data_IF_571147937191
#
_entry.id   IF_571147937191
#
_cell.length_a   1.000
_cell.length_b   1.000
_cell.length_c   1.000
_cell.angle_alpha   90.00
_cell.angle_beta   90.00
_cell.angle_gamma   90.00
#
_symmetry.space_group_name_H-M   'P 1'
#
loop_
_entity.id
_entity.type
_entity.pdbx_description
1 polymer ?
#
# COMPACT_ATOMS: atom_id res chain seq x y z
N UNK A 1 -15.48 -29.03 -12.87
CA UNK A 1 -14.53 -28.46 -13.40
C UNK A 1 -13.82 -27.73 -12.57
N UNK A 2 -12.74 -27.69 -12.29
CA UNK A 2 -11.62 -27.33 -11.66
C UNK A 2 -11.18 -26.22 -12.92
N UNK A 3 -10.84 -25.19 -12.44
CA UNK A 3 -10.01 -23.90 -13.14
C UNK A 3 -8.85 -24.35 -13.36
N UNK A 4 -8.28 -24.05 -14.18
CA UNK A 4 -7.02 -24.01 -14.39
C UNK A 4 -6.28 -23.29 -13.18
N UNK A 5 -5.05 -23.90 -12.24
CA UNK A 5 -4.23 -23.31 -11.35
C UNK A 5 -2.94 -22.49 -12.15
N UNK A 6 -3.22 -21.11 -12.72
CA UNK A 6 -2.55 -20.33 -13.27
C UNK A 6 -1.78 -19.47 -12.34
N UNK A 7 0.15 -19.73 -12.30
CA UNK A 7 0.63 -19.15 -11.86
C UNK A 7 0.76 -17.20 -11.98
N UNK A 8 0.11 -16.63 -11.48
CA UNK A 8 0.00 -15.65 -11.35
C UNK A 8 0.77 -14.69 -10.22
N UNK A 9 2.28 -14.10 -11.34
CA UNK A 9 3.23 -13.68 -10.33
C UNK A 9 2.83 -12.21 -10.93
N UNK A 10 2.33 -11.38 -9.90
CA UNK A 10 2.39 -9.69 -10.11
C UNK A 10 3.52 -9.31 -9.75
N UNK A 11 3.97 -8.34 -10.80
CA UNK A 11 5.75 -7.58 -10.76
C UNK A 11 4.70 -6.24 -10.27
N UNK A 12 4.66 -5.82 -8.63
CA UNK A 12 4.26 -4.52 -8.41
C UNK A 12 5.94 -3.58 -8.75
N UNK A 13 5.55 -3.22 -9.73
CA UNK A 13 6.66 -2.09 -9.84
C UNK A 13 6.48 -0.90 -9.65
N UNK A 14 6.85 -0.19 -8.43
CA UNK A 14 6.65 0.75 -7.77
C UNK A 14 7.81 1.93 -8.85
N UNK A 15 7.01 2.85 -9.39
CA UNK A 15 7.59 4.07 -9.88
C UNK A 15 7.73 4.48 -9.12
N UNK A 16 9.11 4.39 -8.46
CA UNK A 16 9.91 5.30 -7.68
C UNK A 16 10.01 6.15 -8.74
N UNK A 17 10.00 7.27 -8.91
CA UNK A 17 10.66 8.41 -9.58
C UNK A 17 11.47 8.52 -9.57
N UNK A 18 12.99 7.74 -9.73
CA UNK A 18 14.74 8.56 -9.17
C UNK A 18 14.87 9.42 -10.10
N UNK A 19 14.85 10.87 -9.96
CA UNK A 19 15.44 11.62 -9.91
C UNK A 19 17.04 11.75 -10.97
N UNK A 20 16.85 11.31 -12.26
CA UNK A 20 18.64 11.29 -12.26
C UNK A 20 19.17 12.62 -12.84
N UNK A 21 20.14 12.84 -12.06
CA UNK A 21 20.70 14.26 -12.61
C UNK A 21 21.55 14.07 -13.45
N UNK A 22 20.88 14.47 -15.14
CA UNK A 22 22.13 14.31 -16.02
C UNK A 22 22.74 15.58 -15.57
N UNK A 23 24.64 15.14 -15.58
CA UNK A 23 25.26 16.27 -15.82
C UNK A 23 25.78 16.15 -17.37
N UNK A 24 25.66 17.35 -17.43
CA UNK A 24 25.84 18.02 -19.19
C UNK A 24 27.24 19.52 -18.51
N UNK A 25 28.34 18.78 -18.38
CA UNK A 25 29.18 20.13 -19.56
C UNK A 25 29.80 21.55 -18.79
N UNK A 26 31.44 20.97 -18.15
CA UNK A 26 32.25 21.84 -17.53
C UNK A 26 32.70 22.87 -19.35
N UNK A 27 32.11 24.52 -19.47
CA UNK A 27 33.46 24.97 -20.42
C UNK A 27 33.07 26.30 -19.59
N UNK A 28 33.83 27.59 -19.35
CA UNK A 28 34.95 27.54 -19.64
C UNK A 28 34.79 29.05 -19.49
N UNK A 29 36.01 29.88 -18.98
CA UNK A 29 36.39 30.87 -19.29
C UNK A 29 35.16 32.25 -18.69
N UNK A 30 35.67 33.49 -18.07
CA UNK A 30 36.53 34.65 -18.65
C UNK A 30 36.47 35.84 -17.27
N UNK A 31 37.71 35.63 -16.75
CA UNK A 31 37.69 37.17 -16.14
C UNK A 31 37.50 38.11 -15.95
N UNK A 32 36.92 38.99 -15.53
CA UNK A 32 36.72 40.54 -14.90
C UNK A 32 36.98 40.84 -13.51
N UNK A 33 38.17 41.58 -13.57
CA UNK A 33 38.29 42.40 -11.89
C UNK A 33 37.46 43.31 -12.27
N UNK A 34 37.27 44.23 -11.00
CA UNK A 34 37.62 45.19 -10.63
C UNK A 34 36.36 45.59 -9.30
N UNK A 35 37.24 46.48 -8.15
CA UNK A 35 37.19 46.35 -6.81
C UNK A 35 36.24 47.34 -6.03
N UNK A 36 36.30 47.63 -4.58
CA UNK A 36 36.12 48.14 -3.58
C UNK A 36 35.21 50.03 -3.96
N UNK A 37 34.15 49.42 -3.14
CA UNK A 37 33.39 50.87 -2.72
C UNK A 37 32.88 50.17 -1.23
N UNK A 38 33.42 51.03 -0.44
CA UNK A 38 32.77 51.88 0.82
C UNK A 38 31.93 52.59 0.29
N UNK A 39 31.10 52.40 1.80
CA UNK A 39 30.36 53.36 2.33
C UNK A 39 29.07 53.79 1.64
N UNK A 40 27.70 53.47 2.29
CA UNK A 40 26.85 54.49 2.77
C UNK A 40 25.91 54.02 3.73
N UNK A 41 25.80 54.28 4.44
CA UNK A 41 24.46 54.73 5.67
C UNK A 41 23.42 55.25 4.71
N UNK A 42 22.16 54.47 4.63
CA UNK A 42 21.39 55.23 4.69
C UNK A 42 19.84 54.04 5.07
N UNK A 43 19.02 55.35 6.16
CA UNK A 43 18.29 54.36 6.68
C UNK A 43 16.65 54.23 5.93
N UNK A 44 15.85 53.15 6.07
CA UNK A 44 14.69 53.23 5.21
C UNK A 44 13.47 51.97 6.50
N UNK A 45 13.42 53.27 7.23
CA UNK A 45 12.17 52.90 7.96
C UNK A 45 10.67 52.35 6.94
N UNK A 46 10.45 51.06 7.07
CA UNK A 46 9.58 50.22 6.00
C UNK A 46 8.58 49.65 7.39
N UNK A 47 8.19 50.65 8.12
CA UNK A 47 6.62 50.13 8.75
C UNK A 47 6.48 48.86 8.78
N UNK A 48 6.95 47.93 9.72
CA UNK A 48 6.22 46.26 10.31
C UNK A 48 4.73 47.01 10.85
N UNK A 49 3.58 46.16 10.35
CA UNK A 49 2.42 46.33 10.92
C UNK A 49 2.98 46.08 12.62
N UNK A 50 2.85 47.44 13.30
CA UNK A 50 2.37 47.28 14.46
C UNK A 50 1.73 47.18 15.18
N UNK A 51 1.45 45.31 16.13
CA UNK A 51 0.64 45.31 17.57
C UNK A 51 -0.14 43.85 17.23
N UNK A 52 0.69 43.02 17.60
CA UNK A 52 0.02 41.40 17.73
C UNK A 52 -0.56 41.94 19.26
N UNK A 53 -1.60 42.20 19.24
CA UNK A 53 -2.45 42.22 20.58
C UNK A 53 -2.48 40.88 20.73
N UNK A 54 -1.24 40.66 22.07
CA UNK A 54 -1.72 39.32 22.96
C UNK A 54 -3.17 39.57 23.21
N UNK A 55 -3.74 38.24 22.68
CA UNK A 55 -5.77 37.84 22.74
C UNK A 55 -5.62 37.88 24.57
N UNK A 56 -6.51 39.57 24.67
CA UNK A 56 -7.11 39.25 25.87
C UNK A 56 -8.48 38.71 26.00
N UNK A 57 -8.91 37.28 26.40
CA UNK A 57 -9.73 36.56 26.71
C UNK A 57 -10.70 37.11 27.05
N UNK A 58 -11.54 38.08 26.29
CA UNK A 58 -12.89 38.81 27.23
C UNK A 58 -13.99 37.62 27.47
N UNK A 59 -14.33 38.12 29.05
CA UNK A 59 -15.51 37.42 29.23
C UNK A 59 -16.26 38.82 29.05
N UNK A 60 -17.21 37.60 28.58
CA UNK A 60 -18.73 38.95 27.91
C UNK A 60 -20.46 37.99 28.54
N UNK A 61 -21.16 38.88 28.57
CA UNK A 61 -22.53 38.37 28.66
C UNK A 61 -23.21 38.02 27.44
N UNK A 62 -23.43 36.54 27.37
CA UNK A 62 -24.03 35.97 26.38
C UNK A 62 -24.64 36.07 25.70
N UNK A 63 -26.06 37.23 26.57
CA UNK A 63 -26.95 37.05 26.32
C UNK A 63 -27.06 38.31 25.29
N UNK A 64 -26.36 39.22 24.72
CA UNK A 64 -25.80 39.86 24.29
C UNK A 64 -25.04 40.00 22.96
N UNK A 65 -24.54 38.69 22.81
CA UNK A 65 -23.71 37.89 21.82
C UNK A 65 -24.85 37.09 20.54
N UNK A 66 -24.62 37.19 19.62
CA UNK A 66 -24.89 35.88 18.67
C UNK A 66 -24.95 34.65 18.72
N UNK A 67 -25.53 33.42 18.86
CA UNK A 67 -25.16 32.19 18.64
C UNK A 67 -24.48 31.56 17.62
N UNK A 68 -23.82 30.59 17.25
CA UNK A 68 -23.32 30.23 16.43
C UNK A 68 -23.20 29.02 16.27
N UNK A 69 -23.42 28.19 16.92
CA UNK A 69 -23.72 26.49 17.02
C UNK A 69 -24.85 26.09 17.13
N UNK A 70 -25.80 25.03 16.12
CA UNK A 70 -26.40 24.68 16.30
C UNK A 70 -26.95 23.59 17.41
N UNK A 71 -25.83 23.08 17.72
CA UNK A 71 -25.79 21.60 18.52
C UNK A 71 -25.10 22.16 19.87
N UNK A 72 -24.46 23.03 20.19
CA UNK A 72 -23.85 23.31 21.59
C UNK A 72 -24.08 25.05 21.62
N UNK A 73 -23.64 24.87 22.87
CA UNK A 73 -23.75 26.64 23.69
C UNK A 73 -22.37 27.40 23.24
N UNK A 74 -22.34 27.71 21.92
CA UNK A 74 -21.28 29.13 21.45
C UNK A 74 -22.08 30.09 20.82
N UNK A 75 -20.89 31.63 21.43
CA UNK A 75 -21.33 33.09 20.62
C UNK A 75 -20.00 33.06 19.54
N UNK A 76 -20.27 33.84 18.95
CA UNK A 76 -19.89 34.86 17.96
C UNK A 76 -18.64 35.97 18.99
N UNK A 77 -17.60 35.60 19.19
CA UNK A 77 -16.28 36.72 19.16
C UNK A 77 -15.76 37.38 18.19
N UNK A 78 -15.48 38.72 18.26
CA UNK A 78 -14.19 39.51 17.31
C UNK A 78 -13.67 38.87 17.30
N UNK A 79 -12.84 38.70 16.19
CA UNK A 79 -11.38 38.42 15.96
C UNK A 79 -10.57 38.69 16.14
N UNK A 80 -9.34 38.05 16.95
CA UNK A 80 -8.05 38.81 17.23
C UNK A 80 -8.64 38.96 19.21
N UNK A 81 -9.54 38.42 19.52
CA UNK A 81 -10.00 38.56 21.16
C UNK A 81 -9.23 37.01 21.97
N UNK A 82 -8.93 36.09 20.61
CA UNK A 82 -8.65 34.99 21.56
C UNK A 82 -7.16 34.73 21.17
N UNK A 83 -6.14 34.13 21.45
CA UNK A 83 -4.60 33.32 20.99
C UNK A 83 -5.21 32.60 19.93
N UNK A 84 -4.21 32.64 18.92
CA UNK A 84 -4.44 32.35 17.52
C UNK A 84 -5.05 30.91 16.93
N UNK A 85 -4.26 29.83 18.16
CA UNK A 85 -4.54 28.74 18.35
C UNK A 85 -5.73 28.41 18.18
N UNK A 86 -6.97 28.98 19.26
CA UNK A 86 -8.23 28.80 19.03
C UNK A 86 -8.79 29.16 17.95
N UNK A 87 -8.35 30.68 17.45
CA UNK A 87 -8.61 31.34 16.59
C UNK A 87 -8.78 30.73 15.11
N UNK A 88 -7.86 29.73 14.93
CA UNK A 88 -7.37 28.37 14.29
C UNK A 88 -8.18 27.50 13.84
N UNK A 89 -8.91 26.97 15.24
CA UNK A 89 -9.91 25.74 15.29
C UNK A 89 -11.28 26.28 15.23
N UNK A 90 -11.12 27.53 15.51
CA UNK A 90 -12.97 27.62 15.96
C UNK A 90 -13.53 27.90 14.22
N UNK A 91 -14.81 27.85 14.27
CA UNK A 91 -15.35 28.21 13.13
C UNK A 91 -15.68 29.33 12.65
N UNK A 92 -15.87 30.40 11.63
CA UNK A 92 -15.98 31.73 11.32
C UNK A 92 -17.75 31.77 11.50
N UNK A 93 -17.55 33.15 12.06
CA UNK A 93 -19.23 34.02 12.31
C UNK A 93 -19.59 34.32 11.05
N UNK A 94 -20.67 34.09 10.65
CA UNK A 94 -21.34 35.05 9.10
C UNK A 94 -21.35 36.83 9.90
N UNK A 95 -21.48 37.22 10.28
CA UNK A 95 -21.07 38.38 11.20
C UNK A 95 -19.42 38.98 11.20
N UNK A 96 -18.80 38.36 11.28
CA UNK A 96 -17.54 38.15 11.07
C UNK A 96 -17.13 37.70 13.00
N UNK A 97 -15.84 37.22 12.84
CA UNK A 97 -15.41 36.86 13.96
C UNK A 97 -15.13 35.14 14.15
N UNK A 98 -14.94 34.63 15.31
CA UNK A 98 -14.54 33.21 15.61
C UNK A 98 -15.85 32.83 16.91
N UNK A 99 -16.46 31.36 16.32
CA UNK A 99 -17.52 30.82 17.25
C UNK A 99 -16.54 30.69 18.42
N UNK A 100 -17.06 30.66 19.67
CA UNK A 100 -16.26 30.42 20.96
C UNK A 100 -16.91 29.71 21.57
N UNK A 101 -16.85 28.35 22.17
CA UNK A 101 -17.67 27.93 22.86
C UNK A 101 -17.70 28.43 24.35
N UNK A 102 -19.56 29.05 24.92
CA UNK A 102 -19.79 29.31 26.05
C UNK A 102 -18.93 29.67 27.66
N UNK A 103 -18.22 28.04 27.71
CA UNK A 103 -17.60 27.58 28.63
C UNK A 103 -16.14 28.53 28.82
N UNK A 104 -15.99 28.68 27.41
CA UNK A 104 -14.59 29.53 27.01
C UNK A 104 -14.91 30.80 27.42
N UNK A 105 -16.06 31.08 27.02
CA UNK A 105 -16.53 32.77 26.78
C UNK A 105 -16.64 33.03 28.93
N UNK A 106 -17.32 32.61 28.98
CA UNK A 106 -17.77 32.69 30.71
C UNK A 106 -16.68 33.01 31.61
N UNK A 107 -15.58 31.57 31.38
CA UNK A 107 -14.59 31.67 31.55
C UNK A 107 -13.46 32.43 31.62
N UNK A 108 -13.03 32.67 30.66
CA UNK A 108 -12.09 33.85 29.97
C UNK A 108 -10.60 33.10 30.11
N UNK A 109 -9.46 34.01 30.83
CA UNK A 109 -8.41 33.25 30.72
C UNK A 109 -8.66 32.27 32.11
N UNK A 110 -7.80 31.48 32.02
CA UNK A 110 -8.09 30.27 32.69
C UNK A 110 -8.43 29.03 33.13
N UNK A 111 -9.54 29.45 31.61
CA UNK A 111 -10.50 28.11 31.44
C UNK A 111 -9.52 26.63 31.14
N UNK A 112 -9.60 25.54 31.81
CA UNK A 112 -9.30 23.87 31.47
C UNK A 112 -10.58 22.77 31.25
N UNK A 113 -10.44 22.25 30.07
CA UNK A 113 -11.16 21.65 29.66
C UNK A 113 -11.84 20.34 30.65
N UNK A 114 -12.74 20.26 30.98
CA UNK A 114 -12.66 18.90 32.07
C UNK A 114 -11.75 17.84 31.40
N UNK A 115 -11.59 16.91 32.62
CA UNK A 115 -10.84 15.63 32.39
C UNK A 115 -11.78 14.57 31.87
N UNK A 116 -11.64 13.73 30.97
CA UNK A 116 -12.67 12.72 30.40
C UNK A 116 -12.03 11.51 29.88
N UNK A 117 -12.31 10.16 30.12
CA UNK A 117 -11.91 8.95 29.43
C UNK A 117 -12.59 8.20 28.51
N UNK A 118 -12.19 8.17 27.62
CA UNK A 118 -13.01 7.18 26.16
C UNK A 118 -12.03 6.11 25.85
N UNK A 119 -12.82 5.54 25.14
CA UNK A 119 -12.09 4.37 24.71
C UNK A 119 -10.72 4.45 23.50
N UNK A 120 -10.73 5.79 23.04
CA UNK A 120 -9.67 6.10 22.71
C UNK A 120 -8.75 6.91 23.95
N UNK A 121 -8.78 6.52 24.99
CA UNK A 121 -7.62 6.62 26.00
C UNK A 121 -7.89 7.74 27.16
N UNK A 122 -7.05 8.82 27.69
CA UNK A 122 -7.55 10.04 28.48
C UNK A 122 -7.63 11.19 27.62
N UNK A 123 -8.70 11.91 27.36
CA UNK A 123 -9.01 13.20 27.10
C UNK A 123 -9.28 14.06 27.50
N UNK A 124 -9.98 15.15 27.19
CA UNK A 124 -10.90 16.48 27.69
C UNK A 124 -11.93 16.73 26.85
N UNK A 125 -12.68 17.06 27.66
CA UNK A 125 -14.53 17.50 26.93
C UNK A 125 -14.45 18.83 25.99
N UNK A 126 -14.33 18.57 25.18
CA UNK A 126 -14.56 19.64 24.18
C UNK A 126 -16.03 19.80 23.62
N UNK A 127 -16.66 21.12 23.16
CA UNK A 127 -17.49 21.32 22.50
C UNK A 127 -17.28 21.15 21.34
N UNK A 128 -18.64 20.28 20.50
CA UNK A 128 -19.12 20.03 19.29
C UNK A 128 -19.10 21.23 18.48
N UNK A 129 -18.99 22.41 18.82
CA UNK A 129 -18.91 23.79 18.06
C UNK A 129 -17.97 24.14 17.51
N UNK A 130 -16.79 23.04 17.86
CA UNK A 130 -15.07 23.30 17.04
C UNK A 130 -15.56 22.54 16.20
N UNK A 131 -15.20 23.02 14.92
CA UNK A 131 -15.49 21.87 13.60
C UNK A 131 -14.85 21.15 13.36
N UNK A 132 -13.23 20.67 14.46
CA UNK A 132 -12.83 19.22 14.08
C UNK A 132 -13.73 18.66 15.11
N UNK A 133 -14.07 18.99 16.34
CA UNK A 133 -14.62 17.96 16.79
C UNK A 133 -15.93 17.72 16.82
N UNK A 134 -17.00 18.84 16.22
CA UNK A 134 -18.05 18.41 15.04
C UNK A 134 -18.00 17.53 14.26
N UNK A 135 -17.27 17.03 13.20
CA UNK A 135 -16.74 16.76 12.46
C UNK A 135 -16.41 14.76 12.70
N UNK A 136 -15.96 14.85 13.96
CA UNK A 136 -15.94 13.79 14.59
C UNK A 136 -16.51 13.16 15.94
N UNK A 137 -17.65 13.54 15.95
CA UNK A 137 -18.55 14.09 16.90
C UNK A 137 -19.46 12.46 17.23
N UNK A 138 -19.87 11.27 15.71
CA UNK A 138 -19.98 10.67 16.44
C UNK A 138 -19.26 9.50 16.33
N UNK A 139 -17.95 9.60 16.59
CA UNK A 139 -16.44 8.56 16.95
C UNK A 139 -16.14 8.71 18.18
N UNK A 140 -16.23 10.21 18.56
CA UNK A 140 -15.93 10.71 19.82
C UNK A 140 -17.18 10.24 20.87
N UNK A 141 -16.22 9.38 21.86
CA UNK A 141 -17.31 9.39 22.78
C UNK A 141 -17.79 10.18 23.89
N UNK A 142 -19.11 10.40 24.10
CA UNK A 142 -19.34 11.53 25.15
C UNK A 142 -18.69 11.47 26.65
N UNK A 143 -18.59 10.25 26.60
CA UNK A 143 -17.79 9.81 28.39
C UNK A 143 -18.34 10.37 29.43
N UNK A 144 -18.19 11.12 30.39
CA UNK A 144 -18.57 12.25 31.47
C UNK A 144 -19.08 13.91 30.69
N UNK A 145 -18.14 14.29 29.66
CA UNK A 145 -18.85 15.51 29.12
C UNK A 145 -20.17 15.86 29.10
N UNK A 146 -20.59 17.29 29.07
CA UNK A 146 -21.49 17.89 28.61
C UNK A 146 -22.46 17.03 27.28
N UNK A 147 -24.10 17.44 27.09
CA UNK A 147 -24.23 16.90 26.18
C UNK A 147 -24.12 17.61 24.57
N UNK A 148 -23.53 18.33 24.53
CA UNK A 148 -22.77 19.54 23.91
C UNK A 148 -21.24 18.87 23.23
N UNK A 149 -20.74 18.11 24.48
CA UNK A 149 -19.23 18.16 24.05
C UNK A 149 -19.17 16.14 24.27
N UNK A 150 -17.65 16.40 23.64
CA UNK A 150 -17.30 14.85 23.28
C UNK A 150 -15.86 14.69 24.38
N UNK A 151 -15.63 13.72 24.11
CA UNK A 151 -14.10 13.44 24.90
C UNK A 151 -13.24 13.06 23.32
N UNK A 152 -12.52 14.36 23.51
CA UNK A 152 -11.47 14.43 22.37
C UNK A 152 -9.94 13.52 23.25
N UNK A 153 -9.17 12.94 22.67
CA UNK A 153 -7.91 12.35 23.10
C UNK A 153 -7.00 13.42 23.27
N UNK A 154 -6.81 13.24 24.28
CA UNK A 154 -5.19 14.48 24.99
C UNK A 154 -4.16 14.20 23.27
N UNK A 155 -3.81 13.14 23.27
CA UNK A 155 -2.64 12.42 21.92
C UNK A 155 -3.38 12.21 20.35
N UNK A 156 -3.64 12.55 19.49
CA UNK A 156 -4.27 12.68 18.16
C UNK A 156 -3.62 11.25 17.56
N UNK A 157 -5.18 10.34 17.83
CA UNK A 157 -5.02 8.75 17.86
C UNK A 157 -4.43 8.38 16.38
N UNK A 158 -3.99 9.08 15.24
CA UNK A 158 -3.62 9.42 13.93
C UNK A 158 -1.79 9.56 13.97
N UNK A 159 -1.60 10.36 14.55
CA UNK A 159 0.26 10.88 14.38
C UNK A 159 0.82 10.92 15.51
N UNK A 160 -0.12 10.20 16.80
CA UNK A 160 0.61 9.72 18.20
C UNK A 160 0.92 11.65 18.94
N UNK A 161 0.95 12.30 18.09
CA UNK A 161 0.97 13.52 19.01
C UNK A 161 0.43 14.17 19.94
N UNK A 162 0.62 15.30 20.62
CA UNK A 162 0.16 15.61 21.77
C UNK A 162 -0.95 17.19 21.13
N UNK A 163 -1.99 16.94 21.12
CA UNK A 163 -3.40 17.65 20.43
C UNK A 163 -3.08 19.43 21.25
N UNK A 164 -2.44 19.24 22.78
CA UNK A 164 -2.88 20.31 23.28
C UNK A 164 -4.09 20.71 24.09
N UNK A 165 -5.08 19.97 24.26
CA UNK A 165 -6.37 19.85 24.76
C UNK A 165 -6.63 19.82 26.42
N UNK A 166 -5.44 18.27 26.82
CA UNK A 166 -5.54 18.62 28.07
C UNK A 166 -4.61 18.79 29.37
N UNK A 167 -4.87 19.27 29.67
CA UNK A 167 -3.91 20.01 30.63
C UNK A 167 -4.18 21.61 30.58
N UNK A 168 -4.06 21.73 28.99
CA UNK A 168 -4.03 22.85 28.79
C UNK A 168 -5.01 24.29 29.71
N UNK A 169 -4.33 25.11 30.05
CA UNK A 169 -5.19 26.20 30.62
C UNK A 169 -4.77 27.43 29.41
N UNK A 170 -5.79 27.89 29.20
CA UNK A 170 -6.59 29.01 28.44
C UNK A 170 -5.45 29.85 28.82
N UNK A 171 -4.14 30.66 28.80
CA UNK A 171 -3.59 31.06 29.05
C UNK A 171 -4.00 32.59 28.04
N UNK A 172 -4.11 33.99 28.65
CA UNK A 172 -4.65 34.89 27.36
C UNK A 172 -3.79 35.83 28.08
N UNK A 173 -2.56 36.07 27.31
CA UNK A 173 -1.71 37.42 27.83
C UNK A 173 -2.20 38.33 28.10
N UNK A 174 -2.36 38.48 29.84
CA UNK A 174 -2.36 40.05 29.97
C UNK A 174 -1.40 40.63 29.51
N UNK A 175 -1.45 42.34 29.58
CA UNK A 175 -0.42 43.16 29.00
C UNK A 175 0.65 43.01 29.80
N UNK A 176 1.46 42.89 28.95
CA UNK A 176 2.95 42.35 29.49
C UNK A 176 3.58 42.93 30.68
N UNK A 177 4.00 42.32 31.51
CA UNK A 177 4.29 43.18 32.87
C UNK A 177 5.18 42.02 33.68
N UNK A 178 5.41 40.39 33.31
CA UNK A 178 5.70 39.27 34.11
C UNK A 178 6.50 38.67 33.28
N UNK A 179 7.74 38.31 34.14
CA UNK A 179 9.15 37.98 33.53
C UNK A 179 8.86 36.47 32.66
N UNK A 180 9.48 36.38 31.37
CA UNK A 180 9.51 35.58 30.70
C UNK A 180 10.56 34.05 31.72
N UNK A 181 10.11 33.33 32.50
CA UNK A 181 11.16 32.67 33.22
C UNK A 181 10.56 31.35 33.98
N UNK A 182 9.20 30.75 33.95
CA UNK A 182 9.31 29.23 33.48
C UNK A 182 8.75 28.56 33.21
N UNK A 183 9.70 27.97 31.87
CA UNK A 183 8.76 26.77 31.28
C UNK A 183 8.30 25.49 31.91
N UNK A 184 7.04 25.13 32.39
CA UNK A 184 6.47 24.09 33.41
C UNK A 184 7.06 23.12 32.84
N UNK A 185 8.43 22.70 32.69
CA UNK A 185 8.86 21.13 32.41
C UNK A 185 8.51 20.50 31.62
N UNK A 186 8.37 20.87 30.33
CA UNK A 186 8.07 20.23 28.98
C UNK A 186 8.80 18.69 29.58
N UNK A 187 7.36 17.81 29.83
CA UNK A 187 7.33 16.15 29.01
C UNK A 187 7.80 15.61 28.26
N UNK A 188 8.92 15.19 28.18
CA UNK A 188 9.48 14.67 26.46
C UNK A 188 8.25 13.80 26.01
N UNK A 189 7.97 14.80 25.04
CA UNK A 189 6.93 14.52 24.13
C UNK A 189 7.54 12.93 23.61
N UNK A 190 6.90 12.16 23.21
CA UNK A 190 7.24 10.83 22.61
C UNK A 190 7.37 11.98 21.16
N UNK A 191 8.89 10.75 21.02
CA UNK A 191 9.25 11.11 19.95
C UNK A 191 8.62 10.36 18.77
N UNK A 192 8.22 10.92 17.59
CA UNK A 192 7.25 9.75 16.33
C UNK A 192 8.23 8.30 16.22
N UNK A 193 8.02 7.20 15.84
CA UNK A 193 8.08 6.26 15.59
C UNK A 193 9.12 6.45 14.56
N UNK A 194 10.19 5.80 14.90
CA UNK A 194 11.29 5.71 12.72
C UNK A 194 11.61 4.07 13.17
N UNK A 195 12.52 3.56 12.01
CA UNK A 195 12.90 2.89 11.80
C UNK A 195 14.01 2.47 12.69
N UNK A 196 14.89 3.34 13.01
CA UNK A 196 15.79 2.83 14.06
C UNK A 196 15.16 2.56 15.52
N UNK A 197 14.30 2.85 15.93
CA UNK A 197 13.36 3.02 16.99
C UNK A 197 12.06 2.30 16.42
N UNK A 198 11.76 1.27 16.54
CA UNK A 198 10.24 1.14 15.60
C UNK A 198 9.00 0.95 17.45
N UNK A 199 8.08 0.91 17.03
CA UNK A 199 7.04 0.81 18.11
C UNK A 199 7.35 -0.31 18.96
N UNK A 200 7.28 -0.39 20.20
CA UNK A 200 7.28 -1.99 20.99
C UNK A 200 5.93 -2.58 21.54
N UNK A 201 4.92 -1.63 21.57
CA UNK A 201 3.70 -1.46 21.69
C UNK A 201 3.10 -0.63 20.63
N UNK A 202 1.67 -1.21 20.39
CA UNK A 202 0.90 -0.32 19.22
C UNK A 202 0.81 1.16 19.82
N UNK A 203 0.67 1.70 18.65
CA UNK A 203 1.04 3.22 18.48
C UNK A 203 -1.06 3.61 18.84
N UNK A 204 -2.07 2.88 17.70
CA UNK A 204 -3.41 2.93 17.62
C UNK A 204 -3.60 1.54 18.12
N UNK A 205 -4.42 1.43 18.93
CA UNK A 205 -5.50 0.24 18.58
C UNK A 205 -6.63 -0.08 17.54
N UNK A 206 -5.99 -1.01 16.78
CA UNK A 206 -6.73 -1.31 15.58
C UNK A 206 -8.37 -1.56 15.55
N UNK A 207 -9.00 -2.04 17.15
CA UNK A 207 -10.19 -2.35 17.46
C UNK A 207 -11.28 -1.02 17.40
N UNK A 208 -10.87 -0.18 17.39
CA UNK A 208 -10.96 1.01 17.34
C UNK A 208 -12.16 1.56 15.69
N UNK A 209 -11.19 1.36 14.81
CA UNK A 209 -11.98 1.11 13.60
C UNK A 209 -12.47 -0.31 13.24
N UNK A 210 -13.53 -0.19 12.61
CA UNK A 210 -14.09 -1.07 11.89
C UNK A 210 -13.70 -2.21 11.30
N UNK A 211 -13.91 -3.64 11.54
CA UNK A 211 -13.25 -4.62 11.25
C UNK A 211 -13.62 -5.03 9.31
N UNK A 212 -12.77 -4.90 8.61
CA UNK A 212 -12.94 -5.35 7.21
C UNK A 212 -12.72 -6.77 6.56
N UNK A 213 -11.43 -7.17 7.41
CA UNK A 213 -11.22 -8.78 7.05
C UNK A 213 -10.76 -9.47 8.24
N UNK A 214 -10.08 -10.31 8.35
CA UNK A 214 -9.15 -11.24 9.46
C UNK A 214 -7.96 -10.03 9.48
N UNK A 215 -7.54 -9.70 10.49
CA UNK A 215 -6.28 -8.82 10.44
C UNK A 215 -6.17 -7.41 10.05
N UNK A 216 -7.42 -6.85 9.43
CA UNK A 216 -7.19 -5.49 9.23
C UNK A 216 -8.08 -4.66 9.63
N UNK A 217 -8.32 -3.45 9.76
CA UNK A 217 -9.47 -2.42 9.86
C UNK A 217 -9.89 -1.38 9.01
N UNK A 218 -10.95 -0.92 8.96
CA UNK A 218 -11.38 0.19 7.79
C UNK A 218 -10.64 1.42 8.08
N UNK A 219 -9.88 1.89 7.51
CA UNK A 219 -9.23 3.83 8.12
C UNK A 219 -9.76 4.15 7.07
N UNK A 220 -10.51 5.45 7.52
CA UNK A 220 -10.65 6.61 6.72
C UNK A 220 -9.75 7.11 5.43
N UNK A 221 -10.45 7.27 4.13
CA UNK A 221 -9.36 7.78 3.41
C UNK A 221 -8.43 8.50 3.61
N UNK A 222 -8.42 9.55 4.14
CA UNK A 222 -7.82 10.61 4.03
C UNK A 222 -7.21 10.64 5.09
N UNK A 223 -6.40 9.64 5.66
CA UNK A 223 -5.96 8.90 7.10
C UNK A 223 -4.31 7.95 6.08
N UNK A 224 -5.37 7.58 4.83
CA UNK A 224 -4.36 6.73 4.16
C UNK A 224 -3.42 7.30 3.58
N UNK A 225 -2.27 7.28 3.02
CA UNK A 225 -1.32 8.12 1.97
C UNK A 225 -1.80 7.87 0.81
N UNK A 226 -1.74 8.66 -0.09
CA UNK A 226 -2.49 8.60 -1.32
C UNK A 226 -1.62 7.32 -2.04
N UNK A 227 -0.46 7.11 -1.95
CA UNK A 227 0.21 5.94 -2.61
C UNK A 227 -0.35 4.90 -2.26
N UNK A 228 -0.36 4.82 -1.09
CA UNK A 228 -1.29 3.42 -0.50
C UNK A 228 -2.40 3.05 -0.89
N UNK A 229 -3.57 3.99 -1.38
CA UNK A 229 -4.54 3.47 -1.31
C UNK A 229 -5.08 2.76 -2.70
N UNK A 230 -4.07 2.54 -3.56
CA UNK A 230 -4.46 1.77 -5.29
C UNK A 230 -4.29 0.28 -4.80
N UNK A 231 -3.40 0.17 -3.64
CA UNK A 231 -2.98 -1.15 -3.12
C UNK A 231 -3.96 -2.61 -2.05
N UNK A 232 -5.02 -1.33 -1.08
CA UNK A 232 -5.86 -1.72 -0.59
C UNK A 232 -7.36 -1.97 -0.87
N UNK A 233 -8.01 -3.07 -0.31
CA UNK A 233 -9.71 -3.23 -0.51
C UNK A 233 -10.09 -1.92 -0.12
N UNK A 234 -11.24 -1.39 -1.00
CA UNK A 234 -12.30 -0.63 -0.60
C UNK A 234 -13.17 -1.30 0.96
N UNK A 235 -13.02 -0.24 1.57
CA UNK A 235 -14.42 -0.89 2.56
C UNK A 235 -15.83 -0.31 2.37
N UNK A 236 -16.59 -1.27 3.35
CA UNK A 236 -17.86 -1.31 2.91
C UNK A 236 -18.81 0.36 2.76
N UNK A 237 -19.43 0.80 1.94
CA UNK A 237 -20.24 2.62 1.91
C UNK A 237 -18.93 3.49 1.13
N UNK A 238 -18.05 2.90 1.35
CA UNK A 238 -16.99 3.82 1.11
C UNK A 238 -16.50 4.20 2.61
N UNK A 239 -16.85 4.02 3.89
CA UNK A 239 -15.93 4.09 5.26
C UNK A 239 -14.32 4.20 4.95
N UNK A 240 -13.75 3.81 3.78
CA UNK A 240 -12.58 3.77 3.79
C UNK A 240 -11.21 2.93 3.11
N UNK A 241 -10.29 2.95 3.31
CA UNK A 241 -9.37 1.52 2.88
C UNK A 241 -9.17 0.45 3.98
N UNK A 242 -9.41 -0.84 3.47
CA UNK A 242 -8.71 -2.09 4.05
C UNK A 242 -7.49 -1.81 4.74
N UNK A 243 -7.08 -1.62 5.83
CA UNK A 243 -5.32 -1.71 6.30
C UNK A 243 -4.85 -2.87 7.36
N UNK A 244 -4.13 -3.61 7.40
CA UNK A 244 -3.70 -4.21 7.66
C UNK A 244 -3.27 -4.43 9.22
N UNK A 245 -3.64 -4.51 10.10
CA UNK A 245 -3.50 -4.17 11.77
C UNK A 245 -2.51 -3.50 12.14
N UNK A 246 -1.14 -4.06 11.37
CA UNK A 246 0.40 -3.89 11.71
C UNK A 246 0.57 -2.93 11.07
N UNK A 247 -0.26 -2.46 10.03
CA UNK A 247 0.17 -0.84 9.17
C UNK A 247 -0.45 0.37 10.27
N UNK A 248 -1.48 -0.15 10.78
CA UNK A 248 -2.29 0.90 11.51
C UNK A 248 -1.69 1.08 12.96
N UNK A 249 -1.26 -0.74 13.70
CA UNK A 249 -0.97 -0.79 15.16
C UNK A 249 0.77 0.25 15.44
N UNK A 250 1.69 0.49 14.01
CA UNK A 250 2.71 1.00 13.74
C UNK A 250 2.94 2.21 13.53
N UNK A 251 1.60 2.92 12.98
CA UNK A 251 2.21 3.91 12.13
C UNK A 251 2.91 4.09 10.62
N UNK A 252 2.63 3.23 10.62
CA UNK A 252 3.26 2.17 9.43
C UNK A 252 5.03 2.15 9.25
N UNK A 253 5.57 2.00 10.42
CA UNK A 253 6.64 1.43 10.96
C UNK A 253 6.87 0.96 11.49
N UNK A 254 7.08 -0.24 10.74
CA UNK A 254 7.19 -1.82 10.51
C UNK A 254 8.32 -2.64 9.77
N UNK A 255 8.62 -3.94 10.01
CA UNK A 255 9.59 -4.84 9.21
C UNK A 255 8.86 -6.13 9.92
N UNK A 256 8.40 -6.43 8.13
CA UNK A 256 7.41 -7.46 8.37
C UNK A 256 8.47 -8.56 8.47
N UNK A 257 7.54 -10.08 9.17
CA UNK A 257 8.48 -11.13 9.23
C UNK A 257 9.19 -12.08 7.93
N UNK A 258 10.40 -12.13 7.87
CA UNK A 258 10.93 -12.93 6.93
C UNK A 258 9.92 -14.06 6.67
N UNK A 259 10.31 -14.62 5.38
CA UNK A 259 9.87 -16.30 5.22
C UNK A 259 10.54 -16.88 3.75
N UNK A 260 10.49 -17.95 4.02
CA UNK A 260 11.21 -18.39 2.57
C UNK A 260 9.84 -18.94 1.42
N UNK A 261 9.75 -18.09 0.26
CA UNK A 261 8.95 -18.22 -0.75
C UNK A 261 9.26 -19.04 -2.12
N UNK A 262 8.36 -18.95 -3.43
CA UNK A 262 8.52 -19.88 -4.07
C UNK A 262 10.10 -20.21 -4.50
N UNK A 263 10.55 -21.09 -4.42
CA UNK A 263 11.71 -21.38 -4.71
C UNK A 263 12.80 -21.22 -3.70
N UNK A 264 12.26 -21.03 -2.61
CA UNK A 264 13.09 -20.88 -1.52
C UNK A 264 13.65 -19.51 -1.41
N UNK A 265 13.30 -18.30 -2.21
CA UNK A 265 13.61 -16.76 -2.04
C UNK A 265 13.10 -16.25 -0.96
N UNK A 266 13.58 -15.16 -0.56
CA UNK A 266 13.50 -14.64 0.61
C UNK A 266 12.26 -13.97 0.71
N UNK A 267 11.59 -13.79 1.04
CA UNK A 267 9.93 -13.35 1.23
C UNK A 267 9.13 -12.51 2.47
N UNK A 268 8.37 -11.40 2.21
CA UNK A 268 7.72 -11.05 3.84
C UNK A 268 6.50 -11.54 3.87
N UNK A 269 5.86 -11.99 4.81
CA UNK A 269 4.82 -12.34 4.65
C UNK A 269 3.79 -11.14 5.42
N UNK A 270 3.01 -11.40 3.99
CA UNK A 270 1.76 -9.72 3.89
C UNK A 270 0.55 -10.69 4.11
N UNK A 271 -0.46 -9.54 4.49
CA UNK A 271 -1.78 -10.28 4.60
C UNK A 271 -2.65 -10.43 3.58
N UNK A 272 -3.00 -11.59 3.36
CA UNK A 272 -4.14 -12.05 2.50
C UNK A 272 -5.64 -10.62 2.48
N UNK A 273 -5.08 -10.00 3.14
CA UNK A 273 -6.70 -9.23 3.00
C UNK A 273 -6.15 -7.47 1.94
N UNK A 274 -5.10 -7.62 1.59
CA UNK A 274 -4.52 -6.64 0.08
C UNK A 274 -4.87 -7.89 -0.59
N UNK A 275 -5.47 -6.97 -1.52
CA UNK A 275 -6.34 -7.40 -2.93
C UNK A 275 -5.47 -8.63 -4.02
N UNK A 276 -4.18 -7.73 -4.49
CA UNK A 276 -3.23 -8.95 -5.03
C UNK A 276 -2.71 -9.99 -4.43
N UNK A 277 -2.60 -10.02 -3.11
CA UNK A 277 -1.74 -11.09 -2.15
C UNK A 277 -3.14 -12.44 -2.20
N UNK A 278 -4.23 -11.69 -1.72
CA UNK A 278 -5.40 -12.65 -2.00
C UNK A 278 -5.92 -13.44 -3.13
N UNK A 279 -5.91 -13.07 -4.17
CA UNK A 279 -5.76 -13.40 -4.93
C UNK A 279 -4.63 -14.78 -5.82
N UNK A 280 -3.67 -14.17 -5.28
CA UNK A 280 -2.18 -15.17 -5.26
C UNK A 280 -1.99 -16.27 -3.92
N UNK A 281 -3.33 -15.86 -2.95
CA UNK A 281 -3.07 -17.05 -1.86
C UNK A 281 -2.96 -18.76 -1.84
N UNK A 282 -3.50 -18.93 -2.93
CA UNK A 282 -2.93 -20.56 -3.21
C UNK A 282 -1.92 -20.84 -3.51
N UNK A 283 -1.26 -19.79 -4.06
CA UNK A 283 -0.08 -20.10 -4.65
C UNK A 283 1.29 -19.52 -4.03
N UNK A 284 1.02 -18.83 -3.54
CA UNK A 284 2.00 -17.93 -2.54
C UNK A 284 2.36 -19.43 -1.10
N UNK A 285 3.36 -19.87 -0.55
CA UNK A 285 3.62 -20.48 0.65
C UNK A 285 3.16 -19.59 1.73
N UNK A 286 2.92 -20.24 2.82
CA UNK A 286 2.86 -19.63 4.32
C UNK A 286 3.84 -19.60 4.68
N UNK A 287 5.14 -20.92 5.13
CA UNK A 287 6.46 -20.81 5.29
C UNK A 287 6.17 -20.32 6.97
N UNK A 288 6.73 -19.15 7.38
CA UNK A 288 6.40 -18.97 8.63
C UNK A 288 5.37 -17.86 9.24
N UNK A 289 4.35 -17.59 8.20
CA UNK A 289 3.79 -16.15 8.36
C UNK A 289 2.60 -17.20 8.74
N UNK A 290 1.58 -15.89 9.49
CA UNK A 290 0.41 -16.12 10.34
C UNK A 290 -0.57 -16.97 8.98
N UNK A 291 -1.47 -17.81 9.76
CA UNK A 291 -2.70 -18.21 8.92
C UNK A 291 -3.33 -17.56 7.83
N UNK A 292 -3.63 -16.09 8.30
CA UNK A 292 -3.75 -15.11 7.46
C UNK A 292 -2.96 -14.36 6.50
N UNK A 293 -1.89 -14.66 6.07
CA UNK A 293 -0.53 -13.69 5.52
C UNK A 293 -0.03 -14.79 4.42
N UNK A 294 0.72 -14.97 3.45
CA UNK A 294 1.44 -15.42 2.72
C UNK A 294 2.85 -14.96 2.38
N UNK A 295 4.02 -15.88 2.28
CA UNK A 295 4.98 -15.36 2.02
C UNK A 295 5.06 -15.05 0.56
N UNK A 296 5.17 -13.67 0.09
CA UNK A 296 5.40 -12.81 -1.14
C UNK A 296 6.95 -12.18 -1.23
N UNK A 297 7.17 -12.90 -2.55
CA UNK A 297 8.92 -13.46 -2.62
C UNK A 297 9.35 -11.85 -2.54
N UNK A 298 10.38 -11.22 -2.37
CA UNK A 298 11.22 -9.91 -2.34
C UNK A 298 11.51 -9.78 -3.89
N UNK A 299 11.67 -10.86 -4.87
CA UNK A 299 12.27 -10.64 -6.09
C UNK A 299 11.65 -11.59 -6.92
N UNK A 300 11.24 -11.33 -8.37
CA UNK A 300 10.07 -11.98 -9.09
C UNK A 300 11.10 -13.52 -9.27
N UNK A 301 10.31 -14.63 -9.29
CA UNK A 301 11.46 -16.00 -9.62
C UNK A 301 11.59 -16.07 -11.00
N UNK A 302 10.73 -15.86 -12.12
CA UNK A 302 10.91 -16.17 -13.16
C UNK A 302 11.42 -14.78 -13.93
N UNK A 303 11.68 -13.30 -13.47
CA UNK A 303 12.22 -12.36 -13.81
C UNK A 303 13.32 -11.98 -12.85
N UNK A 304 13.63 -12.49 -11.81
CA UNK A 304 14.68 -11.89 -10.98
C UNK A 304 14.78 -10.26 -10.34
N UNK A 305 13.52 -9.77 -10.77
CA UNK A 305 12.64 -8.10 -10.47
C UNK A 305 12.56 -7.93 -9.14
N UNK A 306 12.91 -6.66 -8.82
CA UNK A 306 12.45 -6.61 -7.59
C UNK A 306 10.61 -6.08 -7.64
N UNK A 307 10.08 -7.40 -6.32
CA UNK A 307 8.29 -7.06 -6.42
C UNK A 307 8.14 -5.76 -5.40
N UNK A 308 8.70 -5.27 -4.77
CA UNK A 308 8.33 -4.21 -3.69
C UNK A 308 8.00 -4.97 -2.47
N UNK A 309 7.97 -6.26 -2.36
CA UNK A 309 7.49 -6.88 -1.54
C UNK A 309 8.49 -6.44 0.44
N UNK A 310 10.00 -6.60 -0.10
CA UNK A 310 11.21 -6.32 0.62
C UNK A 310 11.00 -4.91 0.82
N UNK A 311 10.48 -3.81 0.04
CA UNK A 311 10.84 -2.55 0.49
C UNK A 311 9.53 -1.58 0.64
N UNK A 312 8.90 -2.66 2.04
CA UNK A 312 7.61 -1.84 2.21
C UNK A 312 8.40 -1.18 3.79
N UNK A 313 7.83 0.28 4.01
CA UNK A 313 8.35 0.48 5.59
C UNK A 313 9.77 0.57 6.10
N UNK A 314 9.93 -0.17 6.64
CA UNK A 314 11.51 0.05 7.58
C UNK A 314 12.48 -1.16 6.79
N UNK A 315 11.67 -2.25 6.01
CA UNK A 315 12.55 -2.55 5.54
C UNK A 315 13.43 -2.47 4.42
N UNK A 316 15.01 -3.38 4.59
CA UNK A 316 15.83 -2.79 4.31
C UNK A 316 16.59 -3.40 2.58
N UNK A 317 15.03 -4.16 2.27
CA UNK A 317 15.25 -5.09 1.27
C UNK A 317 15.77 -6.56 1.31
N UNK A 318 16.15 -7.62 0.35
CA UNK A 318 15.88 -8.99 0.30
C UNK A 318 17.57 -8.84 1.06
N UNK A 319 18.37 -9.84 1.88
CA UNK A 319 19.53 -10.24 2.09
C UNK A 319 20.63 -10.34 0.85
N UNK A 320 19.82 -10.92 -0.05
CA UNK A 320 20.40 -11.09 -1.36
C UNK A 320 19.69 -10.30 -2.32
N UNK A 321 20.40 -9.46 -3.12
CA UNK A 321 19.89 -8.49 -4.18
C UNK A 321 19.16 -9.19 -5.01
N UNK A 322 18.00 -8.53 -5.88
CA UNK A 322 17.34 -9.26 -6.51
C UNK A 322 17.87 -8.93 -7.75
N UNK A 323 18.01 -10.26 -9.10
CA UNK A 323 18.63 -10.02 -9.99
C UNK A 323 18.89 -11.45 -10.96
N UNK A 324 19.36 -12.41 -10.88
CA UNK A 324 18.88 -13.79 -11.38
C UNK A 324 18.00 -14.24 -11.48
N UNK A 325 17.08 -14.40 -12.61
CA UNK A 325 15.41 -15.51 -12.40
C UNK A 325 15.92 -16.97 -11.52
N UNK A 326 15.05 -17.53 -10.55
CA UNK A 326 14.93 -18.55 -9.65
C UNK A 326 14.99 -19.93 -10.53
N UNK A 327 14.09 -19.30 -11.48
CA UNK A 327 13.74 -20.89 -12.54
C UNK A 327 14.85 -20.12 -13.67
N UNK A 328 15.15 -21.53 -14.72
CA UNK A 328 15.95 -21.67 -15.22
C UNK A 328 14.54 -21.41 -16.96
N UNK A 329 15.13 -20.67 -18.14
CA UNK A 329 14.57 -20.81 -18.97
C UNK A 329 14.55 -22.34 -19.60
N UNK A 330 13.40 -22.36 -20.74
CA UNK A 330 13.01 -23.04 -21.48
C UNK A 330 12.44 -22.41 -22.68
N UNK A 331 12.17 -23.96 -23.47
CA UNK A 331 12.21 -23.48 -25.07
C UNK A 331 13.08 -22.96 -25.99
N UNK A 332 12.70 -22.71 -27.06
CA UNK A 332 13.97 -22.97 -28.09
C UNK A 332 14.44 -21.18 -27.82
N UNK A 333 13.20 -20.22 -27.84
CA UNK A 333 13.14 -18.76 -27.49
C UNK A 333 13.01 -18.13 -26.44
N UNK A 334 13.63 -18.84 -25.31
CA UNK A 334 13.57 -18.65 -23.91
C UNK A 334 11.82 -18.25 -23.54
N UNK A 335 10.94 -18.55 -24.10
CA UNK A 335 9.57 -18.28 -24.25
C UNK A 335 8.73 -18.44 -23.07
N UNK A 336 9.64 -19.56 -21.83
CA UNK A 336 8.98 -20.48 -20.84
C UNK A 336 10.22 -20.64 -19.78
N UNK A 337 9.55 -20.90 -18.78
CA UNK A 337 10.51 -21.42 -17.52
C UNK A 337 10.20 -22.81 -16.55
N UNK A 338 11.28 -23.41 -16.19
CA UNK A 338 11.45 -24.67 -15.87
C UNK A 338 10.70 -24.29 -14.49
N UNK A 339 9.32 -24.95 -13.88
CA UNK A 339 9.01 -24.83 -13.06
C UNK A 339 9.04 -26.38 -11.86
N UNK A 340 9.39 -26.44 -10.85
CA UNK A 340 8.99 -27.49 -10.41
C UNK A 340 7.85 -28.26 -10.12
N UNK A 341 8.28 -29.56 -10.47
CA UNK A 341 6.86 -30.49 -10.35
C UNK A 341 6.30 -30.55 -9.25
N UNK A 342 6.57 -30.35 -8.04
CA UNK A 342 5.58 -29.92 -6.76
C UNK A 342 5.21 -28.53 -6.82
N UNK A 343 5.36 -27.67 -7.94
CA UNK A 343 4.80 -26.58 -8.13
C UNK A 343 3.22 -26.56 -9.05
N UNK A 344 3.58 -27.69 -9.93
CA UNK A 344 2.65 -28.19 -10.93
C UNK A 344 1.37 -28.84 -10.18
N UNK A 345 0.25 -28.95 -10.75
CA UNK A 345 -0.80 -29.55 -10.56
C UNK A 345 -0.51 -31.35 -11.27
N UNK A 346 -0.93 -32.25 -11.16
CA UNK A 346 -0.58 -33.60 -11.84
C UNK A 346 -1.62 -33.26 -13.45
N UNK A 347 -2.42 -32.79 -13.57
CA UNK A 347 -3.26 -32.63 -14.94
C UNK A 347 -2.34 -31.60 -15.51
N UNK A 348 -1.29 -30.89 -15.09
CA UNK A 348 -0.96 -29.68 -16.11
C UNK A 348 0.43 -30.47 -16.74
N UNK A 349 0.89 -31.68 -15.64
CA UNK A 349 2.59 -32.03 -16.23
C UNK A 349 1.84 -32.99 -17.72
N UNK A 350 1.08 -33.70 -17.81
CA UNK A 350 0.80 -34.48 -19.59
C UNK A 350 0.85 -33.73 -20.00
N UNK A 351 0.78 -32.35 -20.43
CA UNK A 351 0.64 -31.46 -21.80
C UNK A 351 2.19 -30.41 -21.75
N UNK A 352 2.92 -30.50 -20.89
CA UNK A 352 4.16 -29.59 -20.92
C UNK A 352 5.55 -30.74 -20.43
N UNK A 353 6.75 -30.02 -21.48
CA UNK A 353 7.63 -30.69 -21.85
C UNK A 353 8.38 -31.01 -20.21
N UNK A 354 9.02 -32.07 -19.79
CA UNK A 354 10.38 -31.92 -19.26
C UNK A 354 11.58 -30.94 -19.78
N UNK A 355 11.91 -30.37 -18.38
CA UNK A 355 13.40 -29.76 -18.41
C UNK A 355 14.76 -30.44 -18.04
N UNK A 356 15.65 -29.82 -18.92
CA UNK A 356 16.88 -30.63 -19.11
C UNK A 356 17.05 -31.72 -19.25
N UNK A 357 15.95 -32.29 -20.74
CA UNK A 357 15.99 -32.54 -21.96
C UNK A 357 16.13 -31.63 -23.44
N UNK A 358 17.84 -31.44 -23.03
CA UNK A 358 18.07 -30.57 -23.79
C UNK A 358 17.75 -31.14 -25.54
N UNK A 359 17.14 -30.77 -25.61
CA UNK A 359 17.24 -30.58 -27.61
C UNK A 359 18.60 -30.81 -27.92
N UNK A 360 18.98 -31.87 -27.72
CA UNK A 360 20.32 -32.41 -28.60
C UNK A 360 20.04 -31.76 -30.32
N UNK A 361 20.47 -30.52 -30.54
CA UNK A 361 20.20 -29.93 -31.58
C UNK A 361 22.20 -30.34 -32.10
N UNK A 362 21.80 -31.31 -32.65
CA UNK A 362 22.42 -32.57 -33.75
C UNK A 362 21.13 -32.48 -34.04
N UNK A 363 21.01 -32.02 -35.22
CA UNK A 363 20.30 -31.82 -36.48
C UNK A 363 20.32 -33.48 -37.34
N UNK A 364 20.52 -34.54 -36.31
CA UNK A 364 20.60 -36.13 -36.72
C UNK A 364 19.12 -36.65 -36.21
N UNK A 365 17.91 -35.91 -36.70
CA UNK A 365 16.96 -36.96 -36.68
C UNK A 365 16.89 -37.70 -38.66
N UNK A 366 18.28 -37.65 -38.85
CA UNK A 366 18.93 -37.63 -40.44
C UNK A 366 18.51 -39.40 -40.21
N UNK A 367 17.52 -40.19 -39.75
CA UNK A 367 17.04 -41.29 -40.54
C UNK A 367 17.96 -42.83 -39.71
N UNK A 368 16.88 -43.59 -39.55
CA UNK A 368 17.14 -45.26 -39.60
C UNK A 368 17.48 -45.97 -38.19
N UNK A 369 16.33 -46.04 -37.61
CA UNK A 369 16.46 -47.43 -36.54
C UNK A 369 15.29 -47.27 -36.20
N UNK A 370 14.23 -48.05 -36.74
CA UNK A 370 13.08 -48.54 -36.21
C UNK A 370 12.86 -49.29 -34.78
N UNK A 371 12.69 -48.64 -34.00
CA UNK A 371 12.94 -50.00 -32.53
C UNK A 371 11.94 -48.93 -31.47
N UNK A 372 10.94 -48.83 -31.08
CA UNK A 372 9.79 -49.25 -30.60
C UNK A 372 10.20 -49.38 -28.76
N UNK A 373 11.53 -48.50 -28.43
CA UNK A 373 11.59 -48.70 -27.11
C UNK A 373 11.88 -47.56 -26.41
N UNK A 374 10.77 -47.00 -26.35
CA UNK A 374 10.07 -46.17 -25.56
C UNK A 374 9.44 -46.95 -24.26
N UNK A 375 10.21 -47.84 -23.97
CA UNK A 375 9.57 -49.62 -23.05
C UNK A 375 10.78 -49.66 -22.04
N UNK A 376 10.79 -48.67 -21.65
CA UNK A 376 11.54 -48.82 -20.06
C UNK A 376 12.89 -48.90 -19.68
N UNK A 377 14.14 -48.34 -19.10
CA UNK A 377 14.33 -48.34 -17.68
C UNK A 377 14.44 -47.25 -16.90
N UNK A 378 13.47 -46.76 -16.26
CA UNK A 378 14.00 -46.01 -14.80
C UNK A 378 12.77 -44.88 -14.70
N UNK A 379 12.03 -44.63 -15.08
CA UNK A 379 10.84 -43.87 -15.01
C UNK A 379 10.94 -42.70 -13.52
N UNK A 380 12.40 -42.20 -13.64
CA UNK A 380 12.50 -40.99 -12.98
C UNK A 380 11.59 -39.93 -13.06
N UNK A 381 10.59 -39.37 -12.69
CA UNK A 381 9.87 -38.21 -12.72
C UNK A 381 11.22 -37.07 -12.96
N UNK A 382 10.26 -36.12 -14.11
CA UNK A 382 11.16 -35.09 -14.37
C UNK A 382 11.60 -33.86 -12.99
N UNK A 383 12.34 -33.55 -12.68
CA UNK A 383 12.54 -32.55 -11.41
C UNK A 383 11.76 -31.22 -11.74
N UNK A 384 11.26 -30.76 -13.26
CA UNK A 384 10.71 -29.71 -13.42
C UNK A 384 10.47 -29.71 -14.93
N UNK A 385 8.81 -28.93 -15.41
CA UNK A 385 8.75 -28.74 -16.43
C UNK A 385 8.89 -27.70 -17.30
N UNK A 386 8.83 -27.31 -18.06
CA UNK A 386 8.99 -26.49 -18.99
C UNK A 386 7.55 -25.56 -19.32
N UNK A 387 7.22 -24.66 -18.73
CA UNK A 387 6.06 -23.54 -19.18
C UNK A 387 5.94 -22.46 -19.87
N UNK A 388 5.56 -22.35 -20.59
CA UNK A 388 5.05 -21.00 -21.33
C UNK A 388 5.13 -19.81 -20.56
N UNK A 389 5.76 -18.85 -20.51
CA UNK A 389 5.17 -17.90 -20.02
C UNK A 389 3.90 -16.93 -20.34
N UNK A 390 3.09 -16.99 -21.48
CA UNK A 390 1.99 -16.66 -21.85
C UNK A 390 0.77 -17.79 -21.23
N UNK A 391 1.35 -18.29 -20.08
CA UNK A 391 0.28 -19.56 -19.70
C UNK A 391 0.34 -19.25 -17.48
N UNK A 392 1.34 -18.54 -18.01
CA UNK A 392 1.54 -17.98 -16.08
C UNK A 392 0.12 -16.85 -16.07
N UNK A 393 -0.48 -16.27 -17.12
CA UNK A 393 -1.30 -15.48 -17.04
C UNK A 393 -2.75 -15.95 -16.84
N UNK A 394 -3.34 -16.22 -15.97
CA UNK A 394 -4.64 -17.00 -15.54
C UNK A 394 -6.20 -16.63 -16.72
N UNK A 395 -5.98 -15.41 -17.73
CA UNK A 395 -7.04 -14.69 -18.25
C UNK A 395 -5.78 -15.32 -19.24
N UNK A 396 -4.76 -15.62 -19.74
CA UNK A 396 -4.49 -16.40 -21.23
C UNK A 396 -5.91 -17.06 -21.87
N UNK A 397 -5.75 -16.68 -23.11
CA UNK A 397 -7.09 -17.48 -24.28
C UNK A 397 -6.05 -17.00 -25.35
N UNK A 398 -5.74 -18.45 -25.93
CA UNK A 398 -5.15 -18.41 -27.14
C UNK A 398 -5.73 -18.21 -28.42
N UNK A 399 -5.28 -17.35 -29.27
CA UNK A 399 -6.33 -16.62 -30.01
C UNK A 399 -6.60 -18.15 -31.28
N UNK A 400 -7.84 -17.91 -30.90
CA UNK A 400 -8.87 -18.75 -32.48
C UNK A 400 -8.24 -18.86 -33.72
N UNK A 401 -7.87 -20.29 -33.62
CA UNK A 401 -7.30 -20.29 -35.64
C UNK A 401 -8.04 -21.77 -36.14
N UNK A 402 -7.69 -21.99 -37.45
CA UNK A 402 -8.12 -23.32 -38.46
C UNK A 402 -7.10 -23.98 -38.72
N UNK A 403 -7.29 -25.47 -38.22
CA UNK A 403 -5.86 -25.88 -39.24
C UNK A 403 -6.69 -27.24 -39.75
N UNK A 404 -5.91 -27.34 -40.74
CA UNK A 404 -6.27 -28.83 -41.12
C UNK A 404 -5.14 -30.12 -40.33
N UNK A 405 -5.99 -31.21 -40.52
CA UNK A 405 -5.44 -32.82 -39.75
C UNK A 405 -6.14 -33.72 -40.75
N UNK A 406 -5.66 -35.01 -40.86
CA UNK A 406 -6.29 -35.88 -42.03
C UNK A 406 -7.28 -36.03 -41.66
N UNK A 407 -7.77 -36.00 -40.67
CA UNK A 407 -9.64 -36.13 -40.79
C UNK A 407 -10.48 -34.61 -41.65
N UNK A 408 -9.47 -33.90 -41.42
CA UNK A 408 -10.43 -32.94 -42.60
C UNK A 408 -9.90 -31.01 -41.53
N UNK A 409 -10.57 -29.88 -41.85
CA UNK A 409 -10.74 -28.86 -41.04
C UNK A 409 -10.91 -28.77 -39.24
N UNK A 410 -10.50 -28.48 -38.39
CA UNK A 410 -10.59 -28.04 -37.40
C UNK A 410 -10.65 -27.07 -36.61
N UNK A 411 -11.16 -26.81 -35.96
CA UNK A 411 -10.94 -25.07 -34.97
C UNK A 411 -10.57 -25.42 -33.50
N UNK A 412 -9.81 -24.40 -33.32
CA UNK A 412 -8.65 -24.50 -32.35
C UNK A 412 -8.14 -23.31 -32.28
N UNK A 413 -7.16 -23.34 -30.98
CA UNK A 413 -6.19 -22.07 -30.70
C UNK A 413 -5.03 -22.32 -30.47
N UNK A 414 -4.34 -21.17 -31.09
CA UNK A 414 -2.55 -21.03 -31.12
C UNK A 414 -2.08 -21.10 -29.89
N UNK A 415 -1.34 -22.03 -29.34
CA UNK A 415 -0.50 -22.37 -28.03
C UNK A 415 1.11 -22.50 -28.52
N UNK A 416 2.09 -22.11 -27.49
CA UNK A 416 3.12 -21.67 -27.92
C UNK A 416 3.51 -23.54 -28.43
N UNK A 417 4.55 -23.06 -29.24
CA UNK A 417 5.18 -24.44 -29.49
C UNK A 417 6.66 -25.13 -28.56
N UNK A 418 6.44 -24.79 -27.42
CA UNK A 418 7.03 -24.95 -26.47
C UNK A 418 6.31 -26.20 -25.43
N UNK A 419 4.27 -26.15 -25.10
CA UNK A 419 3.93 -27.38 -25.19
C UNK A 419 4.22 -28.98 -25.97
N UNK A 420 3.88 -29.62 -25.15
CA UNK A 420 4.00 -31.13 -25.63
C UNK A 420 2.78 -31.51 -26.27
N UNK A 421 2.45 -31.47 -27.37
CA UNK A 421 1.21 -31.40 -28.51
C UNK A 421 1.61 -32.56 -28.56
N UNK A 422 1.01 -33.84 -28.09
CA UNK A 422 1.06 -35.04 -28.45
C UNK A 422 0.82 -35.74 -29.84
N UNK A 423 0.07 -34.37 -30.57
CA UNK A 423 -0.33 -35.01 -32.08
C UNK A 423 0.16 -33.85 -33.04
N UNK A 424 1.73 -33.14 -32.25
CA UNK A 424 2.22 -31.80 -33.53
C UNK A 424 2.28 -32.40 -34.69
N UNK A 425 2.58 -33.91 -34.71
CA UNK A 425 3.14 -34.23 -36.05
C UNK A 425 1.96 -34.04 -37.54
N UNK A 426 1.25 -34.31 -36.61
CA UNK A 426 -0.42 -34.28 -37.85
C UNK A 426 -1.03 -32.47 -37.72
N UNK A 427 -0.67 -31.91 -36.65
CA UNK A 427 -1.06 -30.53 -37.10
C UNK A 427 -0.84 -29.21 -37.96
N UNK A 428 -1.04 -28.85 -38.74
CA UNK A 428 -0.58 -27.78 -39.91
C UNK A 428 -0.41 -26.49 -38.91
N UNK A 429 0.84 -25.50 -39.74
CA UNK A 429 0.93 -24.50 -39.08
C UNK A 429 -0.08 -23.49 -39.64
N UNK A 430 -1.29 -23.70 -39.16
CA UNK A 430 -2.35 -22.44 -39.19
C UNK A 430 -2.11 -21.32 -39.31
N UNK A 431 -3.17 -20.18 -39.66
CA UNK A 431 -2.72 -18.85 -39.20
C UNK A 431 -2.08 -18.45 -38.13
N UNK A 432 -1.52 -19.07 -37.04
CA UNK A 432 -1.37 -18.85 -35.70
C UNK A 432 0.44 -17.83 -35.92
N UNK A 433 0.78 -17.07 -35.03
CA UNK A 433 2.10 -16.40 -35.08
C UNK A 433 2.99 -17.56 -35.39
N UNK A 434 4.31 -16.85 -35.33
CA UNK A 434 5.96 -17.38 -35.11
C UNK A 434 5.89 -18.01 -33.78
N UNK A 435 6.21 -19.62 -33.57
CA UNK A 435 6.39 -19.78 -32.32
C UNK A 435 5.17 -20.62 -31.82
N UNK A 436 4.30 -20.69 -32.53
CA UNK A 436 3.20 -20.84 -32.25
C UNK A 436 2.00 -22.29 -33.56
N UNK A 437 1.78 -22.83 -32.37
CA UNK A 437 0.90 -24.17 -33.21
C UNK A 437 -0.57 -24.49 -33.24
N UNK A 438 -1.62 -24.39 -33.97
CA UNK A 438 -2.81 -24.23 -33.67
C UNK A 438 -3.54 -25.64 -32.78
N UNK A 439 -3.45 -26.15 -31.56
CA UNK A 439 -4.32 -26.86 -30.58
C UNK A 439 -5.66 -27.41 -30.92
N UNK A 440 -5.80 -28.29 -31.66
CA UNK A 440 -7.61 -28.35 -31.54
C UNK A 440 -8.33 -28.32 -30.23
N UNK A 441 -9.46 -27.80 -30.06
CA UNK A 441 -10.53 -27.49 -29.28
C UNK A 441 -11.29 -29.17 -28.37
N UNK A 442 -11.09 -29.50 -29.76
CA UNK A 442 -11.61 -30.86 -29.25
C UNK A 442 -10.76 -32.43 -29.77
N UNK A 443 -10.22 -33.10 -29.15
CA UNK A 443 -9.96 -34.14 -29.83
C UNK A 443 -10.14 -34.77 -31.34
N UNK A 444 -9.60 -34.84 -32.32
CA UNK A 444 -10.39 -35.37 -33.18
C UNK A 444 -10.62 -36.64 -33.64
N UNK A 445 -9.98 -37.53 -32.30
CA UNK A 445 -10.03 -38.90 -32.50
C UNK A 445 -11.60 -39.56 -31.77
N UNK A 446 -11.23 -38.88 -30.61
CA UNK A 446 -12.27 -39.45 -29.27
C UNK A 446 -13.29 -38.35 -29.56
N UNK A 447 -13.75 -37.14 -30.03
CA UNK A 447 -14.54 -36.16 -29.89
C UNK A 447 -14.42 -34.98 -28.25
N UNK A 448 -13.80 -35.71 -27.88
CA UNK A 448 -13.72 -35.12 -26.32
C UNK A 448 -12.90 -33.70 -26.28
N UNK A 449 -13.47 -32.77 -25.45
CA UNK A 449 -12.41 -31.55 -25.24
C UNK A 449 -11.22 -31.50 -24.77
N UNK A 450 -10.23 -31.00 -25.54
CA UNK A 450 -9.17 -31.11 -24.97
C UNK A 450 -8.43 -30.50 -23.95
N UNK A 451 -9.17 -29.45 -23.22
CA UNK A 451 -8.99 -28.11 -22.10
C UNK A 451 -8.38 -26.78 -22.74
N UNK A 452 -7.66 -26.95 -23.80
CA UNK A 452 -6.54 -26.06 -24.21
C UNK A 452 -7.96 -24.30 -23.74
N UNK A 453 -6.78 -23.38 -23.44
CA UNK A 453 -6.99 -22.14 -22.94
C UNK A 453 -7.37 -21.41 -24.04
N UNK A 454 -9.01 -20.96 -24.13
CA UNK A 454 -9.47 -20.13 -24.89
C UNK A 454 -10.80 -21.44 -25.90
N UNK A 455 -10.93 -22.45 -25.91
CA UNK A 455 -11.93 -23.28 -25.83
C UNK A 455 -12.77 -23.33 -25.76
N UNK A 456 -13.71 -22.54 -25.91
CA UNK A 456 -15.35 -22.69 -25.63
C UNK A 456 -16.21 -23.25 -26.19
#
# INVERSE_FOLDING_TARGET
>A
MARPIAILMLVLSSACDGGSEDAADSQGGDDLDDPGGEAADDADQGSDPAGGGGGVCPTADLGTLESCCTEGAAHCMPAGSYPAAIESSAAPCDAGGVCIPDDIITTGAGYRAPDCESNLGAGACVSVCIPEVGQYADMLEQSTCASDQRCAPCVNPLTGEDVGICGAVLECDGPAGGDPGTDPGGGDEPEPPTCDDPPTEPVIDAAIFPPCCEGAHCVPADQVPEDQRGRLSECDEGAGACVPDVFIETLGVFTLPTCASIAGIEGRCMSTCLPDIGEQAEMLPEDTCAATERCVPCCDPFTGEDTGACSQSCDTGPAEACGEPAFETCCDDDSGHCIPTEMLPEEAKEGLRPCGESDGGGDDWGGGGGGDDWGGAGGEEAASYCVPDVMQDPDFAGAACQGNALMGEYAGVCLPLCLNIQMSFMLDTADCPDGYTCAPCTNPLTGEPTGAPGCA
#
